data_IF_788141569843
#
_entry.id   IF_788141569843
#
_cell.length_a   1.000
_cell.length_b   1.000
_cell.length_c   1.000
_cell.angle_alpha   90.00
_cell.angle_beta   90.00
_cell.angle_gamma   90.00
#
_symmetry.space_group_name_H-M   'P 1'
#
loop_
_entity.id
_entity.type
_entity.pdbx_description
1 polymer ?
#
# COMPACT_ATOMS: atom_id res chain seq x y z
N UNK A 1 40.12 -3.23 -27.51
CA UNK A 1 40.10 -3.24 -26.10
C UNK A 1 39.06 -4.99 -26.04
N UNK A 2 40.05 -5.74 -25.20
CA UNK A 2 39.63 -7.17 -25.10
C UNK A 2 38.01 -6.98 -24.24
N UNK A 3 37.25 -8.39 -24.71
CA UNK A 3 35.98 -8.03 -24.37
C UNK A 3 35.75 -8.58 -22.50
N UNK A 4 37.07 -9.00 -22.04
CA UNK A 4 36.98 -9.36 -20.55
C UNK A 4 37.15 -7.70 -19.76
N UNK A 5 37.94 -7.03 -20.30
CA UNK A 5 38.16 -5.74 -19.48
C UNK A 5 36.83 -4.54 -19.94
N UNK A 6 36.04 -4.69 -21.25
CA UNK A 6 35.42 -4.25 -21.25
C UNK A 6 34.32 -4.60 -19.81
N UNK A 7 33.83 -5.62 -19.81
CA UNK A 7 32.77 -6.44 -18.82
C UNK A 7 33.01 -5.61 -17.19
N UNK A 8 34.75 -6.16 -17.03
CA UNK A 8 34.89 -5.67 -15.49
C UNK A 8 35.26 -4.09 -15.56
N UNK A 9 34.80 -3.25 -16.60
CA UNK A 9 34.84 -1.65 -16.66
C UNK A 9 33.15 -1.65 -16.65
N UNK A 10 32.27 -2.23 -17.34
CA UNK A 10 31.13 -1.67 -17.10
C UNK A 10 29.89 -2.46 -15.94
N UNK A 11 30.71 -3.52 -15.38
CA UNK A 11 30.69 -3.65 -14.02
C UNK A 11 30.73 -2.56 -12.48
N UNK A 12 31.85 -1.91 -13.19
CA UNK A 12 32.69 -1.07 -12.19
C UNK A 12 31.90 0.48 -12.25
N UNK A 13 31.29 0.66 -13.26
CA UNK A 13 30.37 1.91 -14.07
C UNK A 13 29.10 1.83 -13.44
N UNK A 14 28.15 0.68 -13.77
CA UNK A 14 26.87 0.36 -13.37
C UNK A 14 26.94 -1.07 -12.89
N UNK A 15 26.98 -0.63 -11.13
CA UNK A 15 26.71 -1.95 -9.96
C UNK A 15 25.64 -2.81 -10.61
N UNK A 16 24.41 -1.60 -11.00
CA UNK A 16 23.23 -2.32 -10.58
C UNK A 16 22.83 -2.53 -11.82
N UNK A 17 24.01 -3.02 -13.00
CA UNK A 17 23.09 -3.20 -14.30
C UNK A 17 23.52 -5.33 -14.64
N UNK A 18 22.08 -5.37 -15.25
CA UNK A 18 22.02 -6.56 -15.18
C UNK A 18 23.28 -7.72 -15.85
N UNK A 19 23.43 -8.57 -15.78
CA UNK A 19 24.33 -9.59 -16.68
C UNK A 19 24.41 -9.98 -17.84
N UNK A 20 22.76 -9.86 -18.26
CA UNK A 20 21.73 -10.05 -19.44
C UNK A 20 22.00 -8.31 -20.26
N UNK A 21 22.20 -7.54 -19.88
CA UNK A 21 22.63 -5.99 -20.11
C UNK A 21 24.25 -6.19 -20.62
N UNK A 22 25.13 -6.73 -19.73
CA UNK A 22 26.19 -6.63 -20.01
C UNK A 22 26.30 -7.46 -21.11
N UNK A 23 26.05 -8.44 -21.41
CA UNK A 23 26.00 -9.54 -22.27
C UNK A 23 26.02 -8.94 -23.65
N UNK A 24 24.65 -8.22 -23.80
CA UNK A 24 24.02 -7.62 -24.77
C UNK A 24 25.16 -6.53 -25.57
N UNK A 25 25.15 -5.48 -24.44
CA UNK A 25 26.35 -4.69 -25.23
C UNK A 25 27.77 -4.97 -25.28
N UNK A 26 28.05 -5.94 -24.62
CA UNK A 26 29.39 -6.59 -25.22
C UNK A 26 29.63 -7.64 -26.38
N UNK A 27 28.44 -8.17 -26.80
CA UNK A 27 28.15 -9.54 -28.08
C UNK A 27 28.78 -10.49 -27.69
N UNK A 28 28.44 -10.92 -26.04
CA UNK A 28 28.95 -12.39 -25.42
C UNK A 28 28.10 -13.13 -25.03
N UNK A 29 28.12 -14.15 -24.49
CA UNK A 29 27.15 -15.23 -23.72
C UNK A 29 27.49 -14.78 -22.56
N UNK A 30 26.04 -14.55 -21.22
CA UNK A 30 25.49 -14.61 -20.20
C UNK A 30 26.20 -15.37 -19.48
N UNK A 31 26.85 -16.47 -19.82
CA UNK A 31 27.84 -17.28 -19.12
C UNK A 31 29.19 -17.18 -19.10
N UNK A 32 29.58 -16.58 -19.92
CA UNK A 32 31.25 -15.74 -20.55
C UNK A 32 31.16 -14.36 -19.43
N UNK A 33 30.05 -13.99 -19.70
CA UNK A 33 29.75 -12.82 -18.18
C UNK A 33 29.95 -12.85 -16.95
N UNK A 34 28.90 -14.29 -16.58
CA UNK A 34 28.97 -14.08 -15.24
C UNK A 34 30.64 -14.75 -14.79
N UNK A 35 31.27 -15.88 -15.50
CA UNK A 35 32.71 -16.37 -15.31
C UNK A 35 33.57 -15.38 -15.22
N UNK A 36 33.76 -14.35 -15.92
CA UNK A 36 34.34 -13.11 -16.30
C UNK A 36 34.25 -12.39 -14.40
N UNK A 37 32.88 -11.98 -14.46
CA UNK A 37 32.72 -11.44 -12.88
C UNK A 37 33.27 -12.00 -11.51
N UNK A 38 32.85 -13.68 -11.65
CA UNK A 38 33.02 -14.63 -10.68
C UNK A 38 34.70 -14.68 -10.35
N UNK A 39 35.93 -14.62 -11.50
CA UNK A 39 36.93 -14.73 -12.01
C UNK A 39 37.74 -13.38 -10.91
N UNK A 40 36.54 -12.15 -11.18
CA UNK A 40 37.14 -10.82 -10.81
C UNK A 40 36.82 -10.21 -9.55
N UNK A 41 36.52 -11.21 -8.91
CA UNK A 41 35.41 -11.13 -7.63
C UNK A 41 34.62 -9.83 -7.50
N UNK A 42 33.72 -9.82 -8.68
CA UNK A 42 32.71 -8.17 -8.87
C UNK A 42 31.87 -9.04 -8.72
N UNK A 43 30.62 -8.60 -8.15
CA UNK A 43 29.21 -8.49 -7.57
C UNK A 43 28.62 -9.40 -9.31
N UNK A 44 27.74 -10.76 -9.11
CA UNK A 44 27.35 -11.47 -10.24
C UNK A 44 25.91 -11.17 -9.78
N UNK A 45 25.59 -11.18 -8.68
CA UNK A 45 23.75 -11.16 -8.49
C UNK A 45 23.52 -10.03 -7.95
N UNK A 46 22.81 -8.99 -9.21
CA UNK A 46 22.39 -7.48 -8.71
C UNK A 46 21.16 -7.41 -8.08
N UNK A 47 21.26 -6.98 -6.61
CA UNK A 47 19.89 -6.63 -6.05
C UNK A 47 18.47 -6.64 -6.82
N UNK A 48 17.04 -6.87 -6.85
CA UNK A 48 16.15 -6.66 -6.83
C UNK A 48 15.66 -5.78 -6.50
N UNK A 49 15.51 -4.54 -6.95
CA UNK A 49 13.98 -4.02 -6.40
C UNK A 49 12.84 -4.49 -6.20
N UNK A 50 12.59 -4.22 -4.60
CA UNK A 50 11.56 -5.25 -3.90
C UNK A 50 9.97 -4.28 -4.29
N UNK A 51 9.48 -5.34 -4.76
CA UNK A 51 7.92 -4.32 -4.47
C UNK A 51 7.49 -4.41 -3.62
N UNK A 52 7.61 -3.24 -2.74
CA UNK A 52 7.00 -2.92 -1.61
C UNK A 52 5.49 -2.67 -1.72
N UNK A 53 4.63 -2.85 -0.65
CA UNK A 53 3.13 -2.72 -0.69
C UNK A 53 2.69 -1.84 0.41
N UNK A 54 2.61 -0.37 -0.12
CA UNK A 54 1.98 0.54 0.65
C UNK A 54 0.47 0.65 1.45
N UNK A 55 0.32 1.00 2.81
CA UNK A 55 -1.21 0.97 3.49
C UNK A 55 -1.74 2.14 3.13
N UNK A 56 -3.32 1.83 2.63
CA UNK A 56 -4.44 2.50 1.99
C UNK A 56 -4.59 3.62 3.10
N UNK A 57 -4.38 3.59 4.14
CA UNK A 57 -4.61 4.37 5.23
C UNK A 57 -3.28 5.25 5.69
N UNK A 58 -2.41 4.86 6.07
CA UNK A 58 -1.68 5.15 6.75
C UNK A 58 -0.51 6.10 5.35
N UNK A 59 0.07 4.53 4.79
CA UNK A 59 1.09 5.07 3.69
C UNK A 59 2.23 4.33 4.03
N UNK A 60 2.53 3.52 5.15
CA UNK A 60 3.61 3.05 5.72
C UNK A 60 3.63 1.69 4.47
N UNK A 61 4.94 1.19 4.65
CA UNK A 61 5.22 -0.10 4.00
C UNK A 61 4.38 -1.37 4.55
N UNK A 62 2.96 -2.17 4.39
CA UNK A 62 2.59 -3.36 4.76
C UNK A 62 2.92 -4.34 3.54
N UNK A 63 2.55 -5.42 4.73
CA UNK A 63 3.13 -7.06 4.26
C UNK A 63 2.01 -7.30 4.18
N UNK A 64 1.18 -7.11 4.75
CA UNK A 64 -0.92 -7.43 5.08
C UNK A 64 -1.89 -7.77 4.25
N UNK A 65 -2.31 -8.78 4.25
CA UNK A 65 -3.51 -8.99 3.36
C UNK A 65 -4.32 -7.74 3.15
N UNK A 66 -4.52 -7.31 1.69
CA UNK A 66 -5.74 -6.26 1.90
C UNK A 66 -4.64 -4.98 1.55
N UNK A 67 -3.91 -4.49 1.79
CA UNK A 67 -2.96 -3.00 1.46
C UNK A 67 -2.88 -2.25 2.86
N UNK A 68 -3.84 -3.35 3.98
CA UNK A 68 -3.98 -2.11 5.51
C UNK A 68 -3.62 -2.70 6.37
N UNK A 69 -2.52 -2.43 7.54
CA UNK A 69 -2.20 -2.97 8.67
C UNK A 69 -3.36 -2.98 9.20
N UNK A 70 -3.10 -4.34 10.24
CA UNK A 70 -4.22 -4.47 11.02
C UNK A 70 -4.06 -3.91 12.35
N UNK A 71 -5.43 -3.48 13.17
CA UNK A 71 -5.57 -2.71 14.22
C UNK A 71 -6.16 -1.47 13.78
N UNK A 72 -5.34 -0.57 14.11
CA UNK A 72 -6.22 1.24 13.93
C UNK A 72 -6.18 1.15 12.60
N UNK A 73 -5.05 1.09 11.43
CA UNK A 73 -5.21 1.57 9.92
C UNK A 73 -6.87 0.70 9.70
N UNK A 74 -6.85 -0.40 9.97
CA UNK A 74 -8.02 -1.53 9.24
C UNK A 74 -9.41 -0.89 10.08
N UNK A 75 -9.49 -0.41 11.52
CA UNK A 75 -10.65 0.55 12.30
C UNK A 75 -10.81 2.33 11.47
N UNK A 76 -9.76 2.75 11.09
CA UNK A 76 -9.78 3.68 10.86
C UNK A 76 -10.64 3.96 9.35
N UNK A 77 -10.04 2.67 8.63
CA UNK A 77 -10.76 2.32 7.47
C UNK A 77 -12.14 1.56 7.31
N UNK A 78 -12.67 1.14 8.73
CA UNK A 78 -13.93 0.87 8.18
C UNK A 78 -15.19 1.57 9.00
N UNK A 79 -14.47 2.29 10.25
CA UNK A 79 -15.60 2.97 10.80
C UNK A 79 -15.35 4.67 10.37
N UNK A 80 -16.17 5.37 10.72
CA UNK A 80 -16.31 6.76 10.00
C UNK A 80 -16.95 7.51 11.78
N UNK A 81 -16.00 8.64 12.20
CA UNK A 81 -16.83 9.26 13.26
C UNK A 81 -18.00 9.80 13.06
N UNK A 82 -19.16 9.82 13.68
CA UNK A 82 -20.21 10.99 13.43
C UNK A 82 -20.53 11.67 14.63
N UNK A 83 -21.66 12.93 14.20
CA UNK A 83 -22.33 13.47 15.41
C UNK A 83 -23.91 12.73 15.13
N UNK A 84 -23.68 12.76 16.33
CA UNK A 84 -25.75 12.55 16.46
C UNK A 84 -26.79 13.54 16.33
N UNK A 85 -27.32 13.34 15.23
CA UNK A 85 -27.97 14.66 15.02
C UNK A 85 -29.00 15.30 16.47
N UNK A 86 -29.79 14.56 17.59
CA UNK A 86 -30.39 14.60 18.57
C UNK A 86 -29.51 15.17 19.30
N UNK A 87 -29.05 14.12 19.99
CA UNK A 87 -28.26 13.92 21.51
C UNK A 87 -26.96 14.50 21.20
N UNK A 88 -26.43 15.04 20.05
CA UNK A 88 -25.18 15.30 19.82
C UNK A 88 -23.90 14.91 20.04
N UNK A 89 -23.91 13.65 20.64
CA UNK A 89 -22.71 12.87 21.11
C UNK A 89 -21.86 12.32 19.82
N UNK A 90 -20.74 12.50 19.96
CA UNK A 90 -20.08 11.64 19.01
C UNK A 90 -20.00 10.50 18.76
N UNK A 91 -20.13 9.51 17.90
CA UNK A 91 -19.91 8.09 17.78
C UNK A 91 -19.04 7.58 16.28
N UNK A 92 -18.75 6.27 16.18
CA UNK A 92 -18.20 5.47 15.15
C UNK A 92 -19.37 4.95 14.80
N UNK A 93 -19.60 4.52 13.06
CA UNK A 93 -20.40 3.63 12.44
C UNK A 93 -19.42 3.59 11.61
N UNK A 94 -19.61 1.99 11.05
CA UNK A 94 -19.51 1.27 9.01
C UNK A 94 -19.34 2.68 8.57
N UNK A 95 -18.67 2.99 7.19
CA UNK A 95 -18.33 3.82 6.23
C UNK A 95 -19.66 2.94 5.68
N UNK A 96 -19.43 1.88 5.67
CA UNK A 96 -21.20 0.78 4.11
C UNK A 96 -22.59 1.58 5.11
N UNK A 97 -22.48 1.26 6.06
CA UNK A 97 -23.76 1.60 6.89
C UNK A 97 -24.39 3.11 6.34
N UNK A 98 -22.96 4.28 6.81
CA UNK A 98 -23.54 5.46 6.34
C UNK A 98 -23.53 5.89 4.76
N UNK A 99 -22.82 5.47 4.35
CA UNK A 99 -22.78 5.47 2.24
C UNK A 99 -24.62 4.73 2.01
N UNK A 100 -24.65 3.79 2.71
CA UNK A 100 -26.26 3.15 2.23
C UNK A 100 -26.89 4.06 2.35
N UNK A 101 -27.46 4.88 3.95
CA UNK A 101 -28.21 5.86 4.44
C UNK A 101 -28.20 6.96 3.66
N UNK A 102 -26.79 7.59 2.91
CA UNK A 102 -26.85 8.98 2.39
C UNK A 102 -27.42 8.31 0.84
N UNK A 103 -26.94 7.34 0.20
CA UNK A 103 -27.35 6.83 -1.43
C UNK A 103 -29.24 6.57 -0.54
N UNK A 104 -29.76 6.57 0.50
CA UNK A 104 -31.41 6.62 0.56
C UNK A 104 -31.79 7.96 1.14
N UNK A 105 -30.75 8.85 0.47
CA UNK A 105 -31.31 10.25 1.42
C UNK A 105 -32.16 10.64 2.71
N UNK A 106 -31.96 9.45 4.09
CA UNK A 106 -31.58 9.69 4.85
C UNK A 106 -31.10 10.82 6.05
N UNK A 107 -31.80 11.51 6.11
CA UNK A 107 -31.21 13.13 6.57
C UNK A 107 -30.56 13.55 8.17
N UNK A 108 -31.14 12.34 8.79
CA UNK A 108 -30.85 12.17 10.06
C UNK A 108 -29.90 10.53 11.02
N UNK A 109 -28.85 11.08 11.40
CA UNK A 109 -28.25 9.99 12.19
C UNK A 109 -28.22 10.34 13.30
N UNK A 110 -28.52 8.87 13.86
CA UNK A 110 -29.03 8.35 15.37
C UNK A 110 -27.71 7.96 16.14
N UNK A 111 -27.21 8.33 17.45
CA UNK A 111 -26.04 6.92 17.72
C UNK A 111 -26.03 5.81 18.15
N UNK A 112 -27.85 5.54 18.69
CA UNK A 112 -28.58 4.29 19.27
C UNK A 112 -29.48 4.84 18.69
N UNK A 113 -30.49 3.20 18.65
CA UNK A 113 -32.05 2.76 18.54
C UNK A 113 -32.87 3.93 19.64
N UNK A 114 -32.52 3.56 21.03
CA UNK A 114 -33.18 4.71 22.10
C UNK A 114 -33.40 6.20 21.77
N UNK A 115 -31.84 6.42 21.31
CA UNK A 115 -31.90 7.70 21.09
C UNK A 115 -32.80 8.25 19.71
N UNK A 116 -33.16 7.48 18.80
CA UNK A 116 -34.02 7.60 18.02
C UNK A 116 -35.16 7.56 17.97
N UNK A 117 -35.61 6.38 18.32
CA UNK A 117 -37.25 6.47 19.63
C UNK A 117 -37.43 7.82 20.33
N UNK A 118 -36.74 8.27 21.21
CA UNK A 118 -36.67 9.30 22.35
C UNK A 118 -37.17 10.79 21.33
N UNK A 119 -36.22 10.88 20.11
CA UNK A 119 -36.58 11.91 19.37
C UNK A 119 -37.60 11.76 18.67
N UNK A 120 -38.05 10.43 18.25
CA UNK A 120 -39.38 10.38 17.42
C UNK A 120 -40.37 10.92 18.61
N UNK A 121 -40.64 10.48 19.63
CA UNK A 121 -41.36 10.63 20.77
C UNK A 121 -41.53 11.94 21.00
N UNK A 122 -40.57 12.92 21.15
CA UNK A 122 -40.49 14.46 21.08
C UNK A 122 -41.41 15.02 20.60
N UNK A 123 -41.23 14.61 18.99
CA UNK A 123 -41.76 14.94 17.89
C UNK A 123 -42.90 14.84 17.58
N UNK A 124 -43.50 13.54 18.53
CA UNK A 124 -44.91 13.39 18.41
C UNK A 124 -45.63 14.15 19.41
N UNK A 125 -44.96 14.66 20.06
CA UNK A 125 -45.69 15.20 21.62
C UNK A 125 -45.79 17.25 21.65
N UNK A 126 -45.28 17.49 19.74
CA UNK A 126 -45.21 18.47 19.85
C UNK A 126 -45.86 18.86 18.50
#
# INVERSE_FOLDING_TARGET
MKAKNKIVRLRNKYPLMSSAEISRQVGVSRVYVHNILKKNDLQTKVPKPQKVVYCKECGDITTDKGRIHEGECTFKSRFMKLTCSWCKVPFYRRKTVVKARIKSKLKNIYCTYDCYAEYRRYNANK
#
